data_IF_234364935749
#
_entry.id   IF_234364935749
#
_cell.length_a   1.000
_cell.length_b   1.000
_cell.length_c   1.000
_cell.angle_alpha   90.00
_cell.angle_beta   90.00
_cell.angle_gamma   90.00
#
_symmetry.space_group_name_H-M   'P 1'
#
loop_
_entity.id
_entity.type
_entity.pdbx_description
1 polymer ?
#
# COMPACT_ATOMS: atom_id res chain seq x y z
N UNK A 1 -2.94 -12.61 15.64
CA UNK A 1 -1.69 -12.46 16.36
C UNK A 1 -0.53 -12.63 15.11
N UNK A 2 0.15 -11.40 14.88
CA UNK A 2 1.06 -10.72 13.82
C UNK A 2 2.12 -11.85 13.61
N UNK A 3 2.87 -11.86 14.62
CA UNK A 3 3.70 -13.22 14.70
C UNK A 3 3.80 -14.84 14.78
N UNK A 4 4.31 -15.10 13.84
CA UNK A 4 4.41 -16.77 14.02
C UNK A 4 5.20 -17.30 14.91
N UNK A 5 4.77 -18.34 15.58
CA UNK A 5 5.21 -18.54 16.77
C UNK A 5 6.91 -19.25 17.47
N UNK A 6 7.60 -19.08 15.73
CA UNK A 6 9.11 -19.31 15.84
C UNK A 6 9.93 -17.82 15.73
N UNK A 7 8.84 -16.74 15.41
CA UNK A 7 9.10 -15.15 15.89
C UNK A 7 9.17 -15.05 17.47
N UNK A 8 8.15 -15.47 17.65
CA UNK A 8 7.56 -15.10 19.29
C UNK A 8 8.57 -15.23 20.14
N UNK A 9 9.16 -16.57 19.88
CA UNK A 9 10.23 -17.45 20.63
C UNK A 9 11.22 -16.64 20.04
N UNK A 10 12.02 -16.03 19.31
CA UNK A 10 13.36 -15.17 19.18
C UNK A 10 13.49 -14.14 19.93
N UNK A 11 12.14 -13.58 19.43
CA UNK A 11 11.83 -11.95 20.05
C UNK A 11 11.90 -12.16 21.69
N UNK A 12 11.54 -13.31 22.22
CA UNK A 12 11.23 -13.38 23.74
C UNK A 12 12.69 -13.63 23.78
N UNK A 13 13.45 -14.75 23.53
CA UNK A 13 15.01 -15.01 23.38
C UNK A 13 15.56 -14.02 23.42
N UNK A 14 15.43 -12.68 22.93
CA UNK A 14 15.91 -11.01 22.29
C UNK A 14 15.38 -10.49 23.99
N UNK A 15 14.69 -10.37 24.49
CA UNK A 15 14.57 -10.03 25.73
C UNK A 15 13.11 -9.45 25.94
N UNK A 16 12.19 -9.70 24.54
CA UNK A 16 10.68 -8.55 24.65
C UNK A 16 9.96 -9.87 25.72
N UNK A 17 8.96 -9.20 26.50
CA UNK A 17 7.93 -9.98 27.30
C UNK A 17 6.84 -10.09 26.33
N UNK A 18 5.86 -10.91 26.75
CA UNK A 18 4.48 -11.16 26.08
C UNK A 18 3.71 -9.96 25.69
N UNK A 19 3.88 -8.97 27.24
CA UNK A 19 2.67 -7.53 26.52
C UNK A 19 3.70 -6.77 25.58
N UNK A 20 4.84 -7.08 25.32
CA UNK A 20 5.63 -6.10 24.23
C UNK A 20 5.41 -6.74 23.10
N UNK A 21 5.34 -7.77 22.95
CA UNK A 21 4.57 -8.77 21.54
C UNK A 21 3.39 -8.68 21.27
N UNK A 22 2.36 -8.26 22.36
CA UNK A 22 0.73 -8.06 22.06
C UNK A 22 0.70 -6.49 21.31
N UNK A 23 1.61 -5.76 22.25
CA UNK A 23 1.93 -4.47 22.12
C UNK A 23 2.40 -3.94 20.43
N UNK A 24 3.21 -4.34 20.16
CA UNK A 24 3.90 -4.34 19.16
C UNK A 24 2.53 -4.76 18.07
N UNK A 25 1.96 -6.50 18.15
CA UNK A 25 1.13 -6.63 16.96
C UNK A 25 -0.26 -5.87 16.72
N UNK A 26 -0.89 -5.43 18.18
CA UNK A 26 -1.82 -4.01 18.14
C UNK A 26 -1.10 -3.21 17.00
N UNK A 27 0.03 -2.64 17.70
CA UNK A 27 0.38 -1.14 16.79
C UNK A 27 0.70 -1.58 15.36
N UNK A 28 0.87 -3.06 14.80
CA UNK A 28 0.93 -3.15 13.39
C UNK A 28 -0.18 -3.13 12.64
N UNK A 29 -1.44 -3.33 13.74
CA UNK A 29 -2.67 -3.48 13.18
C UNK A 29 -3.04 -2.22 12.68
N UNK A 30 -2.77 -1.04 13.93
CA UNK A 30 -3.52 0.39 14.25
C UNK A 30 -2.39 0.64 12.32
N UNK A 31 -1.53 0.39 12.65
CA UNK A 31 -0.52 1.24 10.98
C UNK A 31 -1.14 0.96 10.29
N UNK A 32 -1.70 -0.34 10.00
CA UNK A 32 -2.13 -0.76 8.17
C UNK A 32 -3.85 -0.22 8.48
N UNK A 33 -4.40 -0.16 9.68
CA UNK A 33 -5.62 0.86 9.11
C UNK A 33 -5.15 1.79 8.98
N UNK A 34 -4.49 2.61 9.16
CA UNK A 34 -3.91 4.02 9.10
C UNK A 34 -3.03 4.55 7.97
N UNK A 35 -2.72 3.40 7.33
CA UNK A 35 -2.36 3.32 5.66
C UNK A 35 -2.85 3.05 5.06
N UNK A 36 -4.22 2.12 5.22
CA UNK A 36 -5.24 2.05 4.17
C UNK A 36 -5.95 3.19 4.03
N UNK A 37 -6.40 4.38 5.20
CA UNK A 37 -6.83 5.52 5.48
C UNK A 37 -6.63 6.53 4.39
N UNK A 38 -5.10 6.60 4.85
CA UNK A 38 -4.04 7.51 3.98
C UNK A 38 -3.81 7.36 2.78
N UNK A 39 -4.17 6.24 2.10
CA UNK A 39 -4.24 5.65 0.49
C UNK A 39 -5.25 6.18 -0.23
N UNK A 40 -6.75 6.22 0.16
CA UNK A 40 -8.25 6.25 0.71
C UNK A 40 -8.22 7.38 0.09
N UNK A 41 -6.90 8.41 0.82
CA UNK A 41 -7.65 10.06 1.26
C UNK A 41 -6.87 10.46 0.28
N UNK A 42 -5.56 9.74 -0.46
CA UNK A 42 -4.52 10.13 -1.24
C UNK A 42 -5.29 9.47 -2.76
N UNK A 43 -6.13 8.98 -2.86
CA UNK A 43 -6.72 9.04 -4.24
C UNK A 43 -7.77 9.39 -4.70
N UNK A 44 -8.65 9.96 -3.48
CA UNK A 44 -9.29 10.81 -3.26
C UNK A 44 -9.48 12.22 -3.46
N UNK A 45 -8.05 12.90 -2.83
CA UNK A 45 -7.57 14.10 -3.14
C UNK A 45 -7.03 14.42 -4.75
N UNK A 46 -7.04 13.33 -5.44
CA UNK A 46 -6.13 13.37 -6.93
C UNK A 46 -6.75 12.58 -7.85
N UNK A 47 -7.72 14.24 -8.39
CA UNK A 47 -8.25 13.19 -9.87
C UNK A 47 -7.40 12.61 -10.88
N UNK A 48 -6.26 12.95 -10.82
CA UNK A 48 -4.91 12.32 -11.60
C UNK A 48 -3.84 11.98 -10.75
N UNK A 49 -3.60 11.09 -11.18
CA UNK A 49 -2.02 10.55 -10.81
C UNK A 49 -1.07 10.14 -11.72
N UNK A 50 0.07 10.18 -11.15
CA UNK A 50 1.22 9.53 -12.24
C UNK A 50 1.77 8.02 -11.57
N UNK A 51 2.11 6.89 -12.02
CA UNK A 51 2.82 5.87 -11.69
C UNK A 51 4.38 5.73 -12.21
N UNK A 52 5.09 5.04 -11.67
CA UNK A 52 6.34 4.54 -12.44
C UNK A 52 6.54 3.11 -12.66
N UNK A 53 4.88 2.73 -12.96
CA UNK A 53 4.38 1.11 -13.70
C UNK A 53 5.07 0.95 -14.81
N UNK A 54 5.60 0.21 -15.79
CA UNK A 54 6.29 -0.11 -17.15
C UNK A 54 4.93 -0.51 -17.54
N UNK A 55 3.76 0.23 -18.51
CA UNK A 55 3.25 -0.26 -19.38
C UNK A 55 3.78 -1.03 -20.57
N UNK A 56 3.40 -2.43 -21.07
CA UNK A 56 3.81 -2.39 -22.66
C UNK A 56 3.93 -2.00 -24.14
N UNK A 57 2.49 -0.79 -23.65
CA UNK A 57 2.26 -0.31 -24.68
C UNK A 57 2.38 1.21 -24.62
N UNK A 58 2.54 1.39 -23.25
CA UNK A 58 2.59 2.77 -23.46
C UNK A 58 4.56 3.73 -23.53
N UNK A 59 3.98 5.01 -24.20
CA UNK A 59 5.18 5.64 -24.53
C UNK A 59 5.74 6.42 -23.49
N UNK A 60 4.97 6.39 -22.03
CA UNK A 60 5.50 7.74 -21.53
C UNK A 60 6.14 6.99 -20.43
N UNK A 61 7.41 7.77 -19.99
CA UNK A 61 8.13 7.14 -18.74
C UNK A 61 7.07 6.83 -17.38
N UNK A 62 6.52 8.12 -17.33
CA UNK A 62 5.08 7.83 -16.02
C UNK A 62 3.76 8.52 -16.59
N UNK A 63 3.12 6.74 -16.95
CA UNK A 63 1.60 7.12 -17.23
C UNK A 63 1.01 7.69 -16.54
N UNK A 64 -0.06 8.41 -16.46
CA UNK A 64 -0.83 9.21 -16.23
C UNK A 64 -2.32 8.42 -16.06
N UNK A 65 -3.12 8.50 -14.73
CA UNK A 65 -4.07 7.59 -15.06
C UNK A 65 -5.24 8.69 -14.12
N UNK A 66 -6.08 8.52 -14.41
CA UNK A 66 -7.55 9.63 -14.17
C UNK A 66 -8.11 8.20 -13.17
N UNK A 67 -8.00 9.24 -11.32
CA UNK A 67 -9.11 8.23 -10.48
C UNK A 67 -10.40 8.41 -10.48
N UNK A 68 -10.99 6.95 -10.65
CA UNK A 68 -12.57 6.69 -9.68
C UNK A 68 -12.90 6.97 -8.56
N UNK A 69 -12.20 5.93 -8.13
CA UNK A 69 -12.11 6.07 -6.05
C UNK A 69 -10.95 4.29 -6.12
N UNK A 70 -11.07 4.84 -5.15
CA UNK A 70 -9.76 3.23 -4.00
C UNK A 70 -10.89 2.80 -3.21
N UNK A 71 -10.82 1.43 -3.00
CA UNK A 71 -11.79 1.38 -2.11
C UNK A 71 -11.00 -0.24 -1.24
N UNK A 72 -10.16 0.06 0.23
CA UNK A 72 -9.60 -0.23 0.53
C UNK A 72 -9.60 -0.72 2.26
N UNK A 73 -9.61 -1.89 1.97
CA UNK A 73 -10.31 -2.88 3.34
C UNK A 73 -8.77 -3.35 3.95
N UNK A 74 -9.05 -3.49 5.48
CA UNK A 74 -7.94 -4.14 6.26
C UNK A 74 -8.37 -5.46 6.81
N UNK A 75 -7.36 -6.56 6.82
CA UNK A 75 -7.91 -7.76 8.11
C UNK A 75 -7.01 -7.77 9.22
N UNK A 76 -6.44 -7.20 10.17
CA UNK A 76 -5.45 -7.57 11.00
C UNK A 76 -4.13 -6.58 10.14
N UNK A 77 -2.68 -7.64 9.92
CA UNK A 77 -1.72 -6.77 9.18
C UNK A 77 -1.41 -6.71 7.84
N UNK A 78 -2.88 -7.83 7.45
CA UNK A 78 -3.53 -7.34 5.90
C UNK A 78 -4.17 -6.06 5.49
N UNK A 79 -3.66 -5.60 4.14
CA UNK A 79 -4.37 -4.74 3.39
C UNK A 79 -4.72 -5.09 2.11
N UNK A 80 -5.86 -4.89 1.43
CA UNK A 80 -6.26 -5.44 0.56
C UNK A 80 -7.54 -4.82 -0.30
N UNK A 81 -7.53 -4.28 -1.64
CA UNK A 81 -8.36 -3.23 -2.21
C UNK A 81 -8.78 -3.57 -3.58
N UNK A 82 -9.33 -2.64 -3.88
CA UNK A 82 -9.56 -2.26 -5.21
C UNK A 82 -9.43 -0.66 -6.02
N UNK A 83 -8.66 -0.55 -6.76
CA UNK A 83 -8.42 1.11 -7.25
C UNK A 83 -8.89 0.79 -8.97
N UNK A 84 -9.78 1.56 -9.10
CA UNK A 84 -10.27 1.74 -10.06
C UNK A 84 -9.92 3.18 -10.73
N UNK A 85 -9.45 3.56 -12.35
CA UNK A 85 -9.22 4.46 -13.03
C UNK A 85 -10.66 4.41 -14.27
N UNK A 86 -10.10 5.42 -14.83
CA UNK A 86 -11.44 5.71 -15.93
C UNK A 86 -11.31 4.44 -16.53
N UNK A 87 -10.59 3.62 -17.21
CA UNK A 87 -10.38 3.15 -18.42
C UNK A 87 -10.00 1.26 -17.93
N UNK A 88 -9.37 1.29 -16.51
CA UNK A 88 -9.30 -0.13 -16.34
C UNK A 88 -9.27 0.17 -14.48
N UNK A 89 -9.45 -1.18 -13.73
CA UNK A 89 -9.52 -1.50 -12.52
C UNK A 89 -7.94 -2.41 -12.61
N UNK A 90 -7.72 -2.34 -10.86
CA UNK A 90 -6.68 -3.46 -10.53
C UNK A 90 -7.11 -3.79 -8.96
N UNK A 91 -6.77 -5.12 -8.34
CA UNK A 91 -7.13 -5.38 -7.17
C UNK A 91 -5.51 -4.96 -6.52
N UNK A 92 -4.98 -4.60 -5.18
CA UNK A 92 -4.53 -4.08 -4.58
C UNK A 92 -4.06 -4.98 -3.68
N UNK A 93 -2.76 -4.70 -3.11
CA UNK A 93 -2.38 -5.45 -1.69
C UNK A 93 -1.06 -4.57 -1.23
N UNK A 94 -0.95 -4.40 0.32
CA UNK A 94 -0.01 -4.13 0.84
C UNK A 94 0.35 -2.81 0.55
N UNK A 95 -0.46 -1.93 0.91
CA UNK A 95 -0.32 -0.35 0.38
C UNK A 95 0.42 0.47 1.83
N UNK A 96 1.23 1.53 1.24
CA UNK A 96 2.20 2.58 2.61
C UNK A 96 2.17 4.03 1.62
N UNK A 97 2.20 4.87 2.37
CA UNK A 97 2.30 6.43 2.25
C UNK A 97 3.86 6.08 2.56
N UNK A 98 4.61 7.07 1.52
CA UNK A 98 5.98 7.06 1.53
C UNK A 98 6.17 8.71 1.85
N UNK A 99 7.68 8.93 2.45
CA UNK A 99 8.11 10.13 3.24
C UNK A 99 7.95 11.49 1.84
N UNK A 100 7.64 11.38 0.52
CA UNK A 100 7.71 12.35 -0.18
C UNK A 100 6.75 12.67 -0.85
N UNK A 101 5.48 11.97 -0.15
CA UNK A 101 3.84 12.16 -0.33
C UNK A 101 3.35 11.26 -1.44
N UNK A 102 4.65 10.16 -1.70
CA UNK A 102 3.72 9.25 -2.99
C UNK A 102 3.26 7.86 -2.03
N UNK A 103 2.87 7.55 -3.08
CA UNK A 103 1.96 6.34 -2.10
C UNK A 103 2.75 4.91 -3.27
N UNK A 104 2.53 3.71 -2.38
CA UNK A 104 2.97 2.69 -3.19
C UNK A 104 2.07 1.34 -2.34
N UNK A 105 1.88 0.82 -3.98
CA UNK A 105 1.19 -0.68 -3.71
C UNK A 105 1.50 -1.84 -4.69
N UNK A 106 0.92 -3.04 -4.23
CA UNK A 106 1.34 -3.87 -4.84
C UNK A 106 0.26 -4.20 -5.99
N UNK A 107 0.17 -4.08 -7.24
CA UNK A 107 -1.15 -4.52 -8.14
C UNK A 107 -0.83 -6.19 -8.35
N UNK A 108 -2.09 -6.47 -8.22
CA UNK A 108 -2.71 -7.84 -8.29
C UNK A 108 -1.77 -8.49 -9.81
N UNK A 109 -2.94 -9.73 -9.82
CA UNK A 109 -1.70 -10.39 -10.75
C UNK A 109 -2.08 -10.26 -12.34
N UNK A 110 -2.52 -9.14 -12.87
CA UNK A 110 -2.60 -9.06 -14.12
C UNK A 110 -1.51 -8.34 -14.30
N UNK A 111 -0.30 -7.12 -13.33
CA UNK A 111 0.40 -7.01 -13.59
C UNK A 111 1.70 -7.12 -12.36
N UNK A 112 1.50 -7.63 -11.50
CA UNK A 112 2.31 -9.13 -10.66
C UNK A 112 3.72 -7.44 -10.10
N UNK A 113 3.35 -6.26 -10.25
CA UNK A 113 4.25 -5.55 -9.90
C UNK A 113 3.97 -4.61 -8.83
N UNK A 114 5.01 -4.00 -7.82
CA UNK A 114 5.05 -3.30 -6.86
C UNK A 114 4.94 -1.71 -7.75
N UNK A 115 4.15 -1.03 -7.62
CA UNK A 115 4.16 0.06 -8.23
C UNK A 115 3.89 1.16 -7.45
N UNK A 116 4.53 2.90 -7.35
CA UNK A 116 4.33 3.73 -7.05
C UNK A 116 4.17 4.86 -8.24
N UNK A 117 2.73 5.58 -7.06
CA UNK A 117 1.96 6.70 -7.63
C UNK A 117 2.28 7.96 -6.93
N UNK A 118 2.12 8.87 -7.62
CA UNK A 118 2.34 10.60 -7.04
C UNK A 118 1.47 11.35 -7.78
N UNK A 119 1.12 12.44 -7.07
CA UNK A 119 0.19 13.58 -7.62
C UNK A 119 1.06 14.99 -8.93
N UNK A 120 2.33 14.32 -9.15
CA UNK A 120 3.46 14.75 -9.93
C UNK A 120 4.29 13.82 -10.47
N UNK A 121 4.53 13.94 -11.59
CA UNK A 121 5.42 13.07 -11.99
C UNK A 121 7.12 13.46 -11.64
N UNK A 122 7.22 14.34 -11.87
CA UNK A 122 8.62 15.00 -11.24
C UNK A 122 8.88 14.35 -9.39
N UNK A 123 7.99 14.04 -8.54
CA UNK A 123 7.99 12.84 -7.39
C UNK A 123 8.90 11.79 -7.77
N UNK A 124 8.48 11.01 -8.82
CA UNK A 124 8.84 9.61 -9.33
C UNK A 124 10.22 9.44 -9.88
N UNK A 125 11.01 10.62 -10.28
CA UNK A 125 12.39 10.79 -10.87
C UNK A 125 13.42 10.26 -10.01
#
# INVERSE_FOLDING_TARGET
MHFDQRTQRALRDAGLETDDLRAASEAVVEAVAADAAALEDFFDEYDTVYSDMDMAHSSSAYPEHAVEYADITTHGDEMRGWLRFDTWGVYVEGGRLLEDGSVELSLGPTIHDRVRFAADREMLQ
#
